data_IF_858768662835
#
_entry.id   IF_858768662835
#
_cell.length_a   1.000
_cell.length_b   1.000
_cell.length_c   1.000
_cell.angle_alpha   90.00
_cell.angle_beta   90.00
_cell.angle_gamma   90.00
#
_symmetry.space_group_name_H-M   'P 1'
#
loop_
_entity.id
_entity.type
_entity.pdbx_description
1 polymer ?
2 non-polymer ?
3 non-polymer ?
4 non-polymer ?
5 water ?
#
# COMPACT_ATOMS: atom_id res chain seq x y z
N UNK A 1 -11.76 -22.86 -17.99
CA UNK A 1 -11.80 -23.84 -16.88
C UNK A 1 -12.12 -23.16 -15.57
N UNK A 2 -11.52 -23.64 -14.47
CA UNK A 2 -11.38 -22.88 -13.21
C UNK A 2 -10.09 -22.06 -13.32
N UNK A 3 -10.27 -20.85 -13.85
CA UNK A 3 -9.20 -19.89 -14.23
C UNK A 3 -9.13 -18.79 -13.18
N UNK A 4 -7.93 -18.25 -13.01
CA UNK A 4 -7.62 -17.13 -12.10
C UNK A 4 -7.25 -15.93 -12.97
N UNK A 5 -8.24 -15.09 -13.31
CA UNK A 5 -8.07 -13.89 -14.18
C UNK A 5 -7.62 -12.68 -13.35
N UNK A 6 -7.56 -12.81 -12.02
CA UNK A 6 -7.20 -11.73 -11.07
C UNK A 6 -5.99 -12.11 -10.21
N UNK A 7 -5.33 -11.11 -9.65
CA UNK A 7 -4.32 -11.30 -8.58
C UNK A 7 -4.58 -10.34 -7.42
N UNK A 8 -4.03 -10.71 -6.27
CA UNK A 8 -4.18 -10.00 -4.99
C UNK A 8 -2.98 -9.08 -4.81
N UNK A 9 -3.24 -7.82 -4.46
CA UNK A 9 -2.24 -6.73 -4.26
C UNK A 9 -2.13 -6.41 -2.76
N UNK A 10 -0.91 -6.30 -2.25
CA UNK A 10 -0.61 -5.74 -0.91
C UNK A 10 0.12 -4.42 -1.11
N UNK A 11 -0.54 -3.31 -0.75
CA UNK A 11 0.06 -1.95 -0.75
C UNK A 11 0.70 -1.72 0.61
N UNK A 12 1.84 -1.04 0.60
CA UNK A 12 2.61 -0.74 1.82
C UNK A 12 3.01 0.72 1.82
N UNK A 13 2.89 1.33 2.98
CA UNK A 13 3.54 2.61 3.30
C UNK A 13 4.79 2.30 4.13
N UNK A 14 5.91 2.88 3.72
CA UNK A 14 7.20 2.87 4.46
C UNK A 14 7.66 4.31 4.72
N UNK A 15 7.74 4.69 6.00
CA UNK A 15 8.19 6.02 6.51
C UNK A 15 9.27 5.80 7.57
N UNK A 16 10.36 6.56 7.50
CA UNK A 16 11.41 6.63 8.56
C UNK A 16 11.17 7.91 9.35
N UNK A 17 11.00 7.82 10.67
CA UNK A 17 10.78 9.00 11.55
C UNK A 17 12.03 9.19 12.42
N UNK A 18 12.41 10.45 12.64
CA UNK A 18 13.40 10.87 13.66
C UNK A 18 12.95 10.38 15.04
N UNK A 19 13.88 9.83 15.82
CA UNK A 19 13.61 9.35 17.20
C UNK A 19 14.82 9.72 18.06
N UNK A 20 15.18 11.00 18.07
CA UNK A 20 16.32 11.48 18.88
C UNK A 20 16.01 11.25 20.36
N UNK A 21 14.73 11.14 20.74
CA UNK A 21 14.29 10.94 22.15
C UNK A 21 14.58 9.49 22.57
N UNK A 22 14.83 8.60 21.62
CA UNK A 22 15.11 7.16 21.84
C UNK A 22 13.90 6.50 22.52
N UNK A 23 12.71 6.81 22.00
CA UNK A 23 11.43 6.21 22.41
C UNK A 23 11.16 4.92 21.63
N UNK A 24 10.25 4.10 22.16
CA UNK A 24 9.70 2.88 21.52
C UNK A 24 9.19 3.25 20.13
N UNK A 25 9.73 2.60 19.09
CA UNK A 25 9.42 2.89 17.66
C UNK A 25 7.97 2.51 17.32
N UNK A 26 7.30 1.65 18.09
CA UNK A 26 5.85 1.41 17.91
C UNK A 26 5.09 2.68 18.27
N UNK A 27 5.49 3.41 19.31
CA UNK A 27 4.74 4.62 19.75
C UNK A 27 5.06 5.76 18.78
N UNK A 28 6.32 5.89 18.36
CA UNK A 28 6.78 6.90 17.36
C UNK A 28 5.99 6.65 16.07
N UNK A 29 6.04 5.45 15.50
CA UNK A 29 5.29 5.10 14.25
C UNK A 29 3.78 5.32 14.46
N UNK A 30 3.21 4.96 15.63
CA UNK A 30 1.77 5.16 15.99
C UNK A 30 1.29 6.59 15.68
N UNK A 31 2.15 7.60 15.89
CA UNK A 31 1.84 9.04 15.72
C UNK A 31 1.27 9.37 14.33
N UNK A 32 1.59 8.59 13.28
CA UNK A 32 1.08 8.83 11.89
C UNK A 32 0.24 7.63 11.39
N UNK A 33 -0.38 6.88 12.30
CA UNK A 33 -1.34 5.79 11.96
C UNK A 33 -2.55 6.43 11.29
N UNK A 34 -3.20 7.36 11.98
CA UNK A 34 -4.40 8.04 11.44
C UNK A 34 -4.09 8.61 10.05
N UNK A 35 -2.96 9.34 9.91
CA UNK A 35 -2.47 9.94 8.63
C UNK A 35 -2.40 8.87 7.53
N UNK A 36 -1.91 7.67 7.86
CA UNK A 36 -1.71 6.56 6.90
C UNK A 36 -3.07 6.02 6.46
N UNK A 37 -3.99 5.86 7.40
CA UNK A 37 -5.35 5.36 7.12
C UNK A 37 -6.06 6.37 6.21
N UNK A 38 -5.89 7.67 6.47
CA UNK A 38 -6.57 8.74 5.69
C UNK A 38 -6.00 8.74 4.28
N UNK A 39 -4.68 8.59 4.15
CA UNK A 39 -3.97 8.50 2.85
C UNK A 39 -4.56 7.33 2.06
N UNK A 40 -4.65 6.16 2.69
CA UNK A 40 -5.14 4.91 2.05
C UNK A 40 -6.55 5.15 1.52
N UNK A 41 -7.39 5.82 2.29
CA UNK A 41 -8.84 6.00 2.01
C UNK A 41 -9.03 7.09 0.94
N UNK A 42 -8.29 8.19 1.01
CA UNK A 42 -8.55 9.41 0.19
C UNK A 42 -7.64 9.50 -1.04
N UNK A 43 -6.64 8.64 -1.19
CA UNK A 43 -5.68 8.73 -2.32
C UNK A 43 -5.39 7.34 -2.86
N UNK A 44 -4.83 6.45 -2.04
CA UNK A 44 -4.23 5.17 -2.51
C UNK A 44 -5.32 4.28 -3.12
N UNK A 45 -6.41 4.01 -2.39
CA UNK A 45 -7.48 3.07 -2.83
C UNK A 45 -8.23 3.70 -4.01
N UNK A 46 -8.61 5.00 -3.96
CA UNK A 46 -9.11 5.68 -5.16
C UNK A 46 -8.23 5.49 -6.41
N UNK A 47 -6.91 5.75 -6.33
CA UNK A 47 -5.95 5.61 -7.47
C UNK A 47 -6.08 4.22 -8.12
N UNK A 48 -6.27 3.16 -7.32
CA UNK A 48 -6.12 1.75 -7.77
C UNK A 48 -7.48 1.11 -8.15
N UNK A 49 -8.61 1.76 -7.81
CA UNK A 49 -9.98 1.20 -7.96
C UNK A 49 -10.27 0.78 -9.41
N UNK A 50 -9.89 1.60 -10.40
CA UNK A 50 -10.10 1.34 -11.85
C UNK A 50 -9.46 0.01 -12.27
N UNK A 51 -8.65 -0.63 -11.42
CA UNK A 51 -7.96 -1.91 -11.74
C UNK A 51 -8.63 -3.08 -11.01
N UNK A 52 -9.52 -2.79 -10.06
CA UNK A 52 -10.22 -3.84 -9.28
C UNK A 52 -11.29 -4.52 -10.15
N UNK A 53 -11.40 -5.85 -10.09
CA UNK A 53 -12.54 -6.62 -10.66
C UNK A 53 -13.77 -6.36 -9.79
N UNK A 54 -13.73 -6.80 -8.53
CA UNK A 54 -14.76 -6.46 -7.49
C UNK A 54 -14.08 -5.68 -6.34
N UNK A 55 -14.50 -4.43 -6.15
CA UNK A 55 -13.98 -3.49 -5.12
C UNK A 55 -13.83 -4.21 -3.78
N UNK A 56 -12.88 -3.77 -2.95
CA UNK A 56 -12.66 -4.28 -1.59
C UNK A 56 -11.19 -4.36 -1.23
N UNK A 57 -10.85 -3.87 -0.04
CA UNK A 57 -9.49 -3.96 0.54
C UNK A 57 -9.62 -4.24 2.04
N UNK A 58 -8.57 -4.76 2.68
CA UNK A 58 -8.51 -4.99 4.14
C UNK A 58 -8.26 -3.66 4.85
N UNK A 59 -8.33 -3.71 6.18
CA UNK A 59 -7.99 -2.55 7.05
C UNK A 59 -6.46 -2.43 7.03
N UNK A 60 -5.97 -1.19 6.96
CA UNK A 60 -4.52 -0.86 7.07
C UNK A 60 -4.04 -1.35 8.44
N UNK A 61 -2.92 -2.08 8.50
CA UNK A 61 -2.29 -2.51 9.76
C UNK A 61 -0.79 -2.17 9.75
N UNK A 62 -0.25 -1.72 10.89
CA UNK A 62 1.19 -1.42 11.09
C UNK A 62 1.97 -2.68 11.48
N UNK A 63 3.12 -2.91 10.86
CA UNK A 63 4.08 -3.97 11.28
C UNK A 63 4.64 -3.59 12.66
N UNK A 64 4.38 -4.43 13.67
CA UNK A 64 4.87 -4.30 15.07
C UNK A 64 6.38 -4.52 15.11
N UNK A 65 7.09 -3.88 16.05
CA UNK A 65 8.57 -3.99 16.17
C UNK A 65 8.94 -3.92 17.65
N UNK A 66 10.21 -4.11 17.96
CA UNK A 66 10.73 -4.10 19.35
C UNK A 66 12.09 -3.41 19.38
N UNK A 67 12.11 -2.09 19.29
CA UNK A 67 13.36 -1.30 19.20
C UNK A 67 13.05 0.15 19.53
N UNK A 68 14.04 0.92 19.98
CA UNK A 68 13.91 2.37 20.23
C UNK A 68 14.94 3.13 19.38
N UNK A 69 15.11 2.70 18.11
CA UNK A 69 16.24 3.12 17.23
C UNK A 69 16.19 4.63 17.01
N UNK A 70 17.36 5.28 16.81
CA UNK A 70 17.44 6.73 16.61
C UNK A 70 16.66 7.21 15.39
N UNK A 71 16.63 6.37 14.36
CA UNK A 71 15.66 6.46 13.23
C UNK A 71 14.71 5.26 13.33
N UNK A 72 13.41 5.54 13.36
CA UNK A 72 12.33 4.53 13.42
C UNK A 72 11.90 4.22 11.98
N UNK A 73 12.11 2.98 11.54
CA UNK A 73 11.49 2.42 10.32
C UNK A 73 10.06 1.92 10.66
N UNK A 74 9.07 2.54 10.02
CA UNK A 74 7.61 2.27 10.15
C UNK A 74 7.07 1.69 8.84
N UNK A 75 6.25 0.64 8.93
CA UNK A 75 5.59 -0.02 7.78
C UNK A 75 4.14 -0.34 8.13
N UNK A 76 3.24 0.02 7.22
CA UNK A 76 1.80 -0.31 7.18
C UNK A 76 1.51 -1.10 5.91
N UNK A 77 0.57 -2.05 5.99
CA UNK A 77 0.10 -2.81 4.82
C UNK A 77 -1.43 -2.86 4.79
N UNK A 78 -1.98 -2.92 3.59
CA UNK A 78 -3.41 -3.17 3.33
C UNK A 78 -3.48 -4.12 2.13
N UNK A 79 -4.46 -5.02 2.08
CA UNK A 79 -4.65 -5.93 0.91
C UNK A 79 -5.82 -5.44 0.05
N UNK A 80 -5.60 -5.38 -1.25
CA UNK A 80 -6.64 -5.25 -2.31
C UNK A 80 -6.87 -6.64 -2.91
N UNK A 81 -8.08 -7.16 -2.75
CA UNK A 81 -8.36 -8.61 -2.87
C UNK A 81 -8.24 -9.05 -4.33
N UNK A 82 -8.82 -8.29 -5.25
CA UNK A 82 -9.11 -8.76 -6.62
C UNK A 82 -8.82 -7.64 -7.59
N UNK A 83 -7.70 -7.77 -8.29
CA UNK A 83 -7.26 -6.84 -9.36
C UNK A 83 -7.05 -7.66 -10.63
N UNK A 84 -7.47 -7.15 -11.77
CA UNK A 84 -7.34 -7.86 -13.06
C UNK A 84 -5.84 -8.05 -13.35
N UNK A 85 -5.45 -9.26 -13.75
CA UNK A 85 -4.07 -9.63 -14.17
C UNK A 85 -3.63 -8.80 -15.38
N UNK A 86 -4.59 -8.30 -16.16
CA UNK A 86 -4.38 -7.30 -17.23
C UNK A 86 -3.40 -6.21 -16.77
N UNK A 87 -3.39 -5.90 -15.47
CA UNK A 87 -2.60 -4.81 -14.85
C UNK A 87 -1.42 -5.41 -14.09
N UNK A 88 -0.21 -5.31 -14.65
CA UNK A 88 1.01 -5.95 -14.09
C UNK A 88 1.49 -5.15 -12.86
N UNK A 89 2.44 -5.72 -12.13
CA UNK A 89 2.95 -5.24 -10.81
C UNK A 89 3.58 -3.85 -10.98
N UNK A 90 4.38 -3.67 -12.02
CA UNK A 90 5.02 -2.36 -12.32
C UNK A 90 3.95 -1.31 -12.61
N UNK A 91 2.98 -1.66 -13.46
CA UNK A 91 1.91 -0.76 -13.94
C UNK A 91 1.16 -0.25 -12.72
N UNK A 92 0.90 -1.15 -11.77
CA UNK A 92 0.14 -0.85 -10.53
C UNK A 92 1.03 0.01 -9.60
N UNK A 93 2.31 -0.35 -9.45
CA UNK A 93 3.30 0.45 -8.68
C UNK A 93 3.34 1.89 -9.21
N UNK A 94 3.40 2.03 -10.54
CA UNK A 94 3.55 3.35 -11.21
C UNK A 94 2.35 4.22 -10.86
N UNK A 95 1.16 3.60 -10.81
CA UNK A 95 -0.14 4.27 -10.59
C UNK A 95 -0.16 4.92 -9.20
N UNK A 96 0.64 4.41 -8.27
CA UNK A 96 0.83 5.03 -6.93
C UNK A 96 1.48 6.42 -7.05
N UNK A 97 2.35 6.63 -8.05
CA UNK A 97 3.26 7.81 -8.16
C UNK A 97 2.75 8.86 -9.15
N UNK A 98 2.12 8.44 -10.25
CA UNK A 98 1.73 9.34 -11.38
C UNK A 98 0.29 9.03 -11.79
N UNK A 99 -0.49 10.07 -12.04
CA UNK A 99 -1.88 9.99 -12.57
C UNK A 99 -1.94 10.65 -13.96
N UNK A 100 -0.81 10.70 -14.67
CA UNK A 100 -0.67 10.99 -16.13
C UNK A 100 0.70 10.55 -16.59
N UNK A 101 0.84 10.00 -17.82
CA UNK A 101 2.15 9.55 -18.28
C UNK A 101 3.11 10.73 -18.50
N UNK A 102 2.59 11.97 -18.61
CA UNK A 102 3.39 13.21 -18.81
C UNK A 102 3.27 14.11 -17.58
N UNK A 103 3.40 13.51 -16.40
CA UNK A 103 3.40 14.21 -15.10
C UNK A 103 4.86 14.32 -14.65
N UNK A 104 5.31 15.54 -14.34
CA UNK A 104 6.74 15.81 -14.03
C UNK A 104 7.10 15.35 -12.61
N UNK A 105 6.23 15.61 -11.63
CA UNK A 105 6.50 15.38 -10.18
C UNK A 105 5.74 14.13 -9.71
N UNK A 106 6.45 13.03 -9.45
CA UNK A 106 5.91 11.83 -8.79
C UNK A 106 5.29 12.15 -7.43
N UNK A 107 4.37 11.32 -6.96
CA UNK A 107 3.76 11.43 -5.61
C UNK A 107 4.05 10.13 -4.86
N UNK A 108 3.79 10.13 -3.56
CA UNK A 108 3.74 8.90 -2.74
C UNK A 108 5.01 8.08 -2.90
N UNK A 109 6.22 8.65 -2.67
CA UNK A 109 7.44 7.84 -2.65
C UNK A 109 7.46 6.83 -1.50
N UNK A 110 6.66 7.09 -0.45
CA UNK A 110 6.47 6.26 0.77
C UNK A 110 5.53 5.06 0.48
N UNK A 111 4.95 4.97 -0.72
CA UNK A 111 4.03 3.86 -1.08
C UNK A 111 4.65 2.97 -2.17
N UNK A 112 4.51 1.66 -2.01
CA UNK A 112 4.85 0.61 -3.00
C UNK A 112 3.81 -0.50 -2.91
N UNK A 113 3.76 -1.43 -3.86
CA UNK A 113 2.88 -2.62 -3.72
C UNK A 113 3.51 -3.86 -4.36
N UNK A 114 2.92 -5.01 -4.06
CA UNK A 114 3.31 -6.32 -4.65
C UNK A 114 2.03 -7.09 -4.96
N UNK A 115 2.17 -8.08 -5.83
CA UNK A 115 1.23 -9.22 -6.00
C UNK A 115 1.47 -10.16 -4.82
N UNK A 116 0.55 -10.23 -3.86
CA UNK A 116 0.64 -11.11 -2.66
C UNK A 116 -0.01 -12.48 -2.93
N UNK A 117 -0.81 -12.60 -4.00
CA UNK A 117 -1.40 -13.88 -4.50
C UNK A 117 -1.60 -13.76 -6.00
N UNK A 118 -0.85 -14.54 -6.82
CA UNK A 118 -0.87 -14.39 -8.28
C UNK A 118 -2.08 -15.03 -8.98
N UNK A 119 -2.96 -15.73 -8.22
CA UNK A 119 -4.11 -16.52 -8.74
C UNK A 119 -5.32 -16.41 -7.81
N UNK A 120 -6.26 -15.53 -8.13
CA UNK A 120 -7.56 -15.37 -7.39
C UNK A 120 -8.67 -15.21 -8.43
N UNK A 121 -9.89 -15.59 -8.07
CA UNK A 121 -11.09 -15.50 -8.95
C UNK A 121 -11.57 -14.04 -8.93
N UNK A 122 -11.79 -13.47 -10.11
CA UNK A 122 -12.26 -12.08 -10.31
C UNK A 122 -13.66 -11.90 -9.72
N UNK A 123 -14.52 -12.93 -9.81
CA UNK A 123 -15.93 -12.91 -9.34
C UNK A 123 -16.75 -11.94 -10.20
N UNK A 124 -16.56 -11.99 -11.53
CA UNK A 124 -17.25 -11.08 -12.48
C UNK A 124 -17.11 -11.64 -13.90
X LIG B 1 -9.06 -21.34 -7.89
X LIG C 1 11.96 10.16 26.87
X LIG D 1 -13.89 -21.89 -13.79
X LIG E 1 1.05 0.28 19.17
X LIG E 1 -0.14 0.55 18.92
X LIG E 1 1.75 -0.57 18.51
X LIG E 1 1.67 1.06 20.33
X LIG F 1 11.66 12.96 26.06
X LIG F 1 11.11 12.03 26.68
X LIG F 1 12.72 12.83 25.39
X LIG F 1 10.99 14.35 26.11
X LIG G 1 6.77 -4.00 -0.99
X LIG G 1 5.74 -3.17 -1.55
X LIG G 1 7.60 -3.28 0.07
X LIG G 1 8.59 -4.17 0.59
X LIG G 1 6.78 -2.71 1.22
X LIG G 1 7.49 -2.74 2.46
#
# INVERSE_FOLDING_TARGET
>A
GHMHDCHQVTVSRDVTLQNKERHDCNQVCASIDKETENKLNTDIIPRLTRYMSVKGNSIIARVQQSNSDPKCSCTWRAIIWRVYKAYDENSLNVALHVSHPNQQIGENPDWSLVISNPNVHCLKH
>B hetero
1 NI NI
>C hetero
1 NI NI
>D hetero
1 NI NI
>E hetero
1 ACT C O OXT CH3
>F hetero
1 ACT C O OXT CH3
>G hetero
1 GOL C1 O1 C2 O2 C3 O3
#
